data_IF_166722002626
#
_entry.id   IF_166722002626
#
_cell.length_a   1.000
_cell.length_b   1.000
_cell.length_c   1.000
_cell.angle_alpha   90.00
_cell.angle_beta   90.00
_cell.angle_gamma   90.00
#
_symmetry.space_group_name_H-M   'P 1'
#
loop_
_entity.id
_entity.type
_entity.pdbx_description
1 polymer ?
#
# COMPACT_ATOMS: atom_id res chain seq x y z
N UNK A 1 2.05 -24.11 5.03
CA UNK A 1 1.98 -22.66 5.58
C UNK A 1 0.97 -21.67 4.06
N UNK A 2 -0.19 -20.96 3.82
CA UNK A 2 -0.53 -20.13 3.00
C UNK A 2 0.39 -18.86 3.24
N UNK A 3 1.71 -19.08 2.26
CA UNK A 3 2.62 -17.63 2.47
C UNK A 3 2.15 -16.68 1.35
N UNK A 4 2.51 -15.54 1.42
CA UNK A 4 1.32 -14.72 0.06
C UNK A 4 2.78 -13.26 0.29
N UNK A 5 2.89 -12.43 -0.72
CA UNK A 5 2.76 -11.18 -0.82
C UNK A 5 1.76 -10.43 -0.92
N UNK A 6 2.06 -9.20 -0.96
CA UNK A 6 1.18 -7.74 -1.11
C UNK A 6 2.07 -6.93 -1.65
N UNK A 7 1.49 -6.50 -2.89
CA UNK A 7 1.73 -4.80 -3.80
C UNK A 7 1.52 -4.03 -2.92
N UNK A 8 2.69 -2.82 -2.44
CA UNK A 8 2.28 -1.79 -1.92
C UNK A 8 3.36 -0.89 -2.10
N UNK A 9 2.42 0.58 -1.91
CA UNK A 9 3.92 1.70 -2.07
C UNK A 9 3.66 1.99 -0.32
N UNK A 10 5.70 2.08 -0.11
CA UNK A 10 5.29 3.01 1.57
C UNK A 10 5.93 4.21 1.57
N UNK A 11 4.85 4.89 2.10
CA UNK A 11 5.45 6.18 2.60
C UNK A 11 6.07 6.54 3.42
N UNK A 12 7.80 7.40 3.35
CA UNK A 12 8.40 7.58 4.56
C UNK A 12 7.85 8.99 5.26
N UNK A 13 8.08 9.24 6.77
CA UNK A 13 7.76 10.49 7.17
C UNK A 13 8.77 11.07 6.93
N UNK A 14 9.21 12.35 6.43
CA UNK A 14 9.92 13.42 6.81
C UNK A 14 9.90 14.44 7.81
N UNK A 15 9.03 14.39 8.57
CA UNK A 15 8.61 15.61 9.15
C UNK A 15 8.10 14.80 10.12
N UNK A 16 8.54 15.35 11.56
CA UNK A 16 7.75 14.39 13.02
C UNK A 16 6.22 15.48 12.76
N UNK A 17 5.20 14.58 13.47
CA UNK A 17 4.16 15.12 14.39
C UNK A 17 4.06 14.90 16.06
N UNK A 18 2.97 15.83 16.38
CA UNK A 18 2.65 15.29 17.58
C UNK A 18 1.32 15.59 18.10
N UNK A 19 0.46 15.01 17.99
CA UNK A 19 -0.91 15.17 17.55
C UNK A 19 -1.93 15.15 15.91
N UNK A 20 -2.72 14.98 16.44
CA UNK A 20 -3.52 15.12 14.73
C UNK A 20 -3.02 16.42 14.15
N UNK A 21 -3.06 16.02 12.61
CA UNK A 21 -2.54 17.09 11.49
C UNK A 21 -3.78 16.80 10.63
N UNK A 22 -3.83 17.97 9.69
CA UNK A 22 -4.64 17.91 8.35
C UNK A 22 -4.10 17.32 7.34
N UNK A 23 -4.82 16.72 6.83
CA UNK A 23 -4.93 15.80 5.44
C UNK A 23 -3.62 16.85 4.87
N UNK A 24 -3.52 18.32 4.18
CA UNK A 24 -2.47 19.21 4.15
C UNK A 24 -1.17 19.11 4.67
N UNK A 25 -1.16 19.17 5.85
CA UNK A 25 0.00 19.03 7.00
C UNK A 25 0.98 17.56 6.57
N UNK A 26 0.17 16.49 6.80
CA UNK A 26 0.47 15.32 6.50
C UNK A 26 0.82 15.09 4.84
N UNK A 27 0.30 15.64 3.85
CA UNK A 27 1.06 15.62 2.59
C UNK A 27 2.61 16.52 2.76
N UNK A 28 2.73 17.54 3.24
CA UNK A 28 3.42 18.41 4.02
C UNK A 28 5.24 17.20 4.75
N UNK A 29 4.35 16.45 5.31
CA UNK A 29 5.43 15.52 6.31
C UNK A 29 6.02 14.42 5.27
N UNK A 30 5.30 14.14 4.58
CA UNK A 30 5.90 12.85 3.79
C UNK A 30 7.41 13.02 2.92
N UNK A 31 8.47 12.66 2.83
CA UNK A 31 9.38 12.70 2.09
C UNK A 31 9.54 12.11 1.10
N UNK A 32 9.14 10.76 0.77
CA UNK A 32 8.61 10.43 -0.15
C UNK A 32 8.64 8.88 -0.36
N UNK A 33 8.21 8.10 -1.13
CA UNK A 33 7.90 7.09 -1.36
C UNK A 33 8.96 5.72 -1.95
N UNK A 34 8.43 4.59 -1.44
CA UNK A 34 9.35 3.24 -1.97
C UNK A 34 8.36 2.24 -2.68
N UNK A 35 9.12 1.13 -3.12
CA UNK A 35 8.03 0.27 -3.48
C UNK A 35 8.05 -1.20 -1.74
N UNK A 36 7.26 -1.42 -1.90
CA UNK A 36 6.98 -2.01 -0.59
C UNK A 36 6.13 -3.68 -0.57
N UNK A 37 6.46 -4.49 -0.32
CA UNK A 37 5.85 -6.39 0.07
C UNK A 37 5.85 -6.24 1.38
N UNK A 38 4.49 -6.21 1.89
CA UNK A 38 3.85 -6.40 3.07
C UNK A 38 3.93 -8.58 3.40
N UNK A 39 4.66 -9.27 3.69
CA UNK A 39 4.67 -10.74 3.68
C UNK A 39 4.05 -10.73 4.39
N UNK A 40 2.67 -11.60 3.99
CA UNK A 40 1.63 -12.56 4.83
C UNK A 40 1.30 -13.79 5.09
N UNK A 41 1.27 -14.32 6.09
CA UNK A 41 0.90 -15.54 6.50
C UNK A 41 -0.27 -15.56 6.46
N UNK A 42 -1.31 -16.10 5.42
CA UNK A 42 -2.45 -16.03 5.29
C UNK A 42 -3.51 -17.08 6.16
N UNK A 43 -2.85 -18.46 6.81
CA UNK A 43 -3.69 -19.20 7.47
C UNK A 43 -3.48 -18.31 8.72
N UNK A 44 -2.73 -17.66 9.10
CA UNK A 44 -2.16 -17.05 10.86
C UNK A 44 -3.14 -16.07 10.66
N UNK A 45 -3.50 -15.20 9.45
CA UNK A 45 -4.27 -14.40 9.42
C UNK A 45 -5.66 -14.66 9.71
N UNK A 46 -6.02 -15.84 8.89
CA UNK A 46 -7.51 -16.19 8.88
C UNK A 46 -7.68 -16.34 10.32
N UNK A 47 -6.91 -17.03 10.99
CA UNK A 47 -7.02 -17.63 12.36
C UNK A 47 -7.05 -15.78 13.45
N UNK A 48 -6.62 -15.12 13.45
CA UNK A 48 -6.63 -14.34 14.40
C UNK A 48 -6.75 -12.82 13.76
N UNK A 49 -7.45 -12.61 13.01
CA UNK A 49 -7.48 -11.21 12.21
C UNK A 49 -8.94 -10.64 12.64
N UNK A 50 -10.11 -11.58 13.28
CA UNK A 50 -11.29 -10.91 13.90
C UNK A 50 -10.83 -10.86 15.54
N UNK A 51 -11.43 -9.60 16.16
CA UNK A 51 -12.44 -8.48 15.63
C UNK A 51 -10.98 -7.45 15.12
N UNK A 52 -9.59 -7.45 16.11
CA UNK A 52 -8.84 -6.71 15.96
C UNK A 52 -7.84 -6.52 14.99
N UNK A 53 -8.01 -7.26 14.10
CA UNK A 53 -6.98 -6.93 12.75
C UNK A 53 -5.49 -8.51 12.80
N UNK A 54 -4.98 -7.83 11.91
CA UNK A 54 -3.29 -9.07 11.72
C UNK A 54 -2.38 -8.32 12.75
N UNK A 55 -1.86 -9.43 13.41
CA UNK A 55 -1.00 -9.33 14.10
C UNK A 55 0.78 -10.31 13.89
N UNK A 56 0.55 -11.49 14.01
CA UNK A 56 1.20 -12.60 13.76
C UNK A 56 1.77 -12.34 12.38
N UNK A 57 0.34 -12.90 11.77
CA UNK A 57 0.67 -12.83 9.82
C UNK A 57 1.25 -11.53 9.37
N UNK A 58 1.40 -10.82 9.95
CA UNK A 58 2.22 -9.75 9.61
C UNK A 58 3.31 -9.23 9.68
N UNK A 59 3.60 -10.02 10.99
CA UNK A 59 5.34 -9.55 11.91
C UNK A 59 5.97 -10.90 11.01
N UNK A 60 6.19 -11.75 9.86
CA UNK A 60 7.12 -12.18 9.68
C UNK A 60 8.24 -11.16 8.54
N UNK A 61 7.81 -10.31 7.78
CA UNK A 61 9.02 -9.57 7.12
C UNK A 61 8.06 -8.83 6.57
N UNK A 62 8.80 -7.65 6.00
CA UNK A 62 8.54 -6.70 5.21
C UNK A 62 9.50 -6.00 4.82
N UNK A 63 9.63 -6.44 3.13
CA UNK A 63 10.20 -5.88 2.11
C UNK A 63 10.03 -4.48 1.37
N UNK A 64 11.94 -3.86 1.48
CA UNK A 64 11.01 -2.30 0.57
C UNK A 64 12.08 -2.27 -0.32
N UNK A 65 12.04 -1.41 -1.18
CA UNK A 65 13.34 -0.68 -2.21
C UNK A 65 14.29 -0.22 -1.66
N UNK A 66 15.59 -0.39 -1.89
CA UNK A 66 16.61 0.38 -1.69
C UNK A 66 16.49 2.16 -1.69
N UNK A 67 15.98 2.01 -2.78
CA UNK A 67 15.46 4.13 -2.81
C UNK A 67 14.44 4.71 -2.30
N UNK A 68 14.59 5.59 -2.52
CA UNK A 68 13.39 6.68 -1.70
C UNK A 68 13.20 7.25 -2.87
N UNK A 69 12.17 7.18 -3.95
CA UNK A 69 11.92 8.58 -4.54
C UNK A 69 11.16 9.53 -4.08
N UNK A 70 11.65 10.90 -3.74
CA UNK A 70 11.03 12.12 -3.29
C UNK A 70 9.92 12.25 -3.59
N UNK A 71 9.07 12.85 -2.75
CA UNK A 71 7.43 13.37 -2.74
C UNK A 71 8.06 14.90 -4.26
N UNK A 72 9.13 15.28 -4.32
CA UNK A 72 9.00 16.64 -4.84
C UNK A 72 9.94 15.96 -6.75
N UNK A 73 9.80 14.68 -6.34
CA UNK A 73 10.10 13.95 -8.15
C UNK A 73 9.04 13.00 -8.75
N UNK A 74 7.87 13.14 -7.85
CA UNK A 74 6.65 12.75 -8.20
C UNK A 74 5.69 13.25 -8.55
N UNK A 75 6.00 14.76 -7.77
CA UNK A 75 4.96 15.80 -7.92
C UNK A 75 4.27 15.94 -9.82
N UNK A 76 5.03 15.70 -10.94
CA UNK A 76 4.65 16.13 -12.13
C UNK A 76 3.77 14.79 -12.50
N UNK A 77 3.51 13.37 -11.80
CA UNK A 77 2.88 12.75 -11.90
C UNK A 77 1.62 12.56 -10.79
N UNK A 78 1.11 13.59 -9.76
CA UNK A 78 0.21 13.50 -9.27
C UNK A 78 -1.23 13.42 -9.85
N UNK A 79 -2.01 12.67 -8.97
CA UNK A 79 -3.54 12.94 -9.63
C UNK A 79 -4.36 12.59 -8.72
N UNK A 80 -6.01 12.84 -8.95
CA UNK A 80 -6.81 13.06 -8.17
C UNK A 80 -6.73 11.57 -7.61
N UNK A 81 -7.23 11.82 -6.31
CA UNK A 81 -8.31 10.51 -5.15
C UNK A 81 -9.15 10.19 -6.39
N UNK A 82 -9.74 8.98 -6.37
CA UNK A 82 -11.09 8.73 -6.79
C UNK A 82 -12.28 9.41 -6.34
N UNK A 83 -13.57 9.52 -7.39
CA UNK A 83 -14.76 9.68 -6.97
C UNK A 83 -15.13 8.49 -5.63
N UNK A 84 -16.05 9.30 -4.94
CA UNK A 84 -16.46 8.81 -4.06
C UNK A 84 -18.04 8.29 -3.70
N UNK A 85 -18.54 8.00 -3.26
CA UNK A 85 -20.16 7.57 -2.75
C UNK A 85 -20.51 7.81 -2.41
N UNK A 86 -19.27 7.81 -1.14
CA UNK A 86 -20.03 8.26 0.35
C UNK A 86 -19.00 9.69 0.71
N UNK A 87 -19.53 10.29 0.99
CA UNK A 87 -18.87 11.60 1.47
C UNK A 87 -17.78 11.66 3.10
N UNK A 88 -16.71 11.96 2.81
CA UNK A 88 -15.75 11.61 4.04
C UNK A 88 -15.94 12.21 4.99
N UNK A 89 -15.32 11.72 6.25
CA UNK A 89 -14.96 12.66 6.83
C UNK A 89 -14.39 13.79 7.04
N UNK A 90 -14.37 14.80 8.34
CA UNK A 90 -13.99 15.99 7.61
C UNK A 90 -12.34 15.69 7.57
N UNK A 91 -11.66 15.18 8.54
CA UNK A 91 -10.21 14.90 8.61
C UNK A 91 -9.81 14.22 7.70
N UNK A 92 -10.68 14.01 6.75
CA UNK A 92 -9.94 13.11 5.09
C UNK A 92 -10.03 13.63 4.17
N UNK A 93 -10.78 14.73 4.36
CA UNK A 93 -11.19 15.63 3.02
C UNK A 93 -9.51 16.35 2.43
N UNK A 94 -9.51 15.68 0.87
CA UNK A 94 -8.09 16.20 0.54
C UNK A 94 -8.89 17.62 -0.53
N UNK A 95 -7.87 18.42 -0.32
CA UNK A 95 -7.67 20.11 -1.72
C UNK A 95 -7.22 19.99 -2.01
N UNK A 96 -6.80 18.81 -3.12
CA UNK A 96 -5.61 19.14 -3.71
C UNK A 96 -5.72 17.70 -4.47
N UNK A 97 -5.15 17.11 -5.85
CA UNK A 97 -4.63 15.90 -6.02
C UNK A 97 -3.54 15.32 -4.90
N UNK A 98 -4.03 14.40 -4.66
CA UNK A 98 -3.20 13.72 -2.91
C UNK A 98 -2.35 11.97 -3.94
N UNK A 99 -3.12 11.46 -4.75
CA UNK A 99 -2.42 10.48 -5.11
C UNK A 99 -1.55 10.45 -6.22
N UNK A 100 -0.67 9.81 -6.95
CA UNK A 100 0.18 9.13 -8.36
C UNK A 100 0.46 8.36 -9.32
N UNK A 101 -0.08 8.97 -10.42
CA UNK A 101 -0.16 8.12 -11.24
C UNK A 101 1.13 7.13 -11.65
N UNK A 102 1.70 6.09 -10.81
CA UNK A 102 2.71 5.28 -10.52
C UNK A 102 2.31 3.63 -11.27
N UNK A 103 2.83 3.23 -12.24
CA UNK A 103 2.37 2.38 -12.61
C UNK A 103 2.95 1.05 -12.08
N UNK A 104 2.83 -0.16 -11.57
CA UNK A 104 2.84 -1.12 -10.67
C UNK A 104 3.19 -2.60 -11.54
N UNK A 105 4.08 -3.38 -11.21
CA UNK A 105 4.00 -4.82 -11.82
C UNK A 105 5.21 -6.12 -10.42
N UNK A 106 4.65 -6.93 -10.76
CA UNK A 106 4.57 -7.89 -9.93
C UNK A 106 5.13 -9.21 -10.57
N UNK A 107 6.47 -9.28 -10.60
CA UNK A 107 6.95 -10.63 -11.39
C UNK A 107 7.40 -11.84 -10.34
N UNK A 108 7.26 -13.20 -10.43
CA UNK A 108 7.48 -14.07 -10.07
C UNK A 108 8.43 -14.80 -10.70
N UNK A 109 9.54 -15.18 -10.18
CA UNK A 109 10.49 -16.24 -10.87
C UNK A 109 11.14 -17.46 -10.44
N UNK A 110 10.34 -18.83 -10.34
CA UNK A 110 10.35 -19.88 -9.64
C UNK A 110 11.83 -20.15 -9.76
N UNK A 111 12.52 -20.40 -8.40
CA UNK A 111 13.78 -21.31 -8.86
C UNK A 111 14.03 -22.25 -9.99
N UNK A 112 15.42 -21.76 -11.11
CA UNK A 112 15.66 -21.90 -12.05
C UNK A 112 14.60 -21.95 -13.16
N UNK A 113 13.87 -20.99 -13.08
CA UNK A 113 12.85 -20.60 -13.93
C UNK A 113 12.98 -19.14 -14.42
N UNK A 114 12.77 -18.51 -15.70
CA UNK A 114 12.57 -17.34 -15.88
C UNK A 114 10.94 -16.70 -15.25
N UNK A 115 11.20 -15.08 -14.98
CA UNK A 115 10.40 -14.01 -14.78
C UNK A 115 9.22 -14.27 -15.32
N UNK A 116 7.55 -14.50 -14.88
CA UNK A 116 6.28 -14.21 -15.36
C UNK A 116 6.25 -12.86 -14.61
N UNK A 117 5.45 -12.07 -15.59
CA UNK A 117 4.60 -11.00 -14.90
C UNK A 117 3.39 -11.52 -14.35
N UNK A 118 2.97 -11.18 -13.10
CA UNK A 118 1.77 -12.09 -12.28
C UNK A 118 0.74 -11.69 -12.34
N UNK A 119 0.90 -9.85 -12.26
CA UNK A 119 0.25 -8.52 -11.91
C UNK A 119 0.73 -7.06 -12.32
N UNK A 120 -0.26 -6.54 -12.77
CA UNK A 120 0.22 -4.93 -13.56
C UNK A 120 -1.08 -4.04 -12.80
N UNK A 121 -0.74 -3.22 -12.09
CA UNK A 121 -1.54 -2.29 -11.91
C UNK A 121 -1.14 -0.83 -11.53
N UNK A 122 -1.85 0.11 -10.86
CA UNK A 122 -1.66 1.57 -10.87
C UNK A 122 -1.99 2.39 -9.10
N UNK A 123 -0.96 2.78 -8.96
CA UNK A 123 -1.15 3.61 -7.53
C UNK A 123 -2.21 4.22 -7.69
N UNK A 124 -2.60 4.85 -8.28
CA UNK A 124 -3.55 5.52 -8.66
C UNK A 124 -5.24 4.78 -8.09
N UNK A 125 -5.14 3.36 -8.47
CA UNK A 125 -6.49 2.47 -7.53
C UNK A 125 -6.33 2.94 -6.37
N UNK A 126 -5.38 3.22 -5.47
CA UNK A 126 -6.00 3.33 -3.92
C UNK A 126 -7.29 4.55 -3.94
N UNK A 127 -7.56 3.92 -2.67
CA UNK A 127 -9.19 4.83 -2.15
C UNK A 127 -8.72 5.88 -1.63
N UNK A 128 -7.66 5.68 -0.88
CA UNK A 128 -7.09 6.78 0.33
C UNK A 128 -5.76 6.70 -0.14
N UNK A 129 -5.04 8.30 -0.23
CA UNK A 129 -3.77 8.49 -0.66
C UNK A 129 -2.90 8.62 0.86
N UNK A 130 -1.86 8.28 1.20
CA UNK A 130 -0.76 8.34 1.96
C UNK A 130 -1.26 9.62 3.32
N UNK A 131 -1.40 10.95 2.38
CA UNK A 131 -1.26 12.20 3.60
C UNK A 131 -3.30 11.70 4.37
N UNK A 132 -4.02 11.09 3.58
CA UNK A 132 -5.36 11.04 4.45
C UNK A 132 -5.05 9.68 5.23
N UNK A 133 -3.95 8.64 4.66
CA UNK A 133 -3.46 7.45 5.65
C UNK A 133 -3.53 7.66 7.18
N UNK A 134 -2.14 9.34 6.76
CA UNK A 134 -1.65 9.47 7.83
C UNK A 134 -2.28 10.83 8.76
N UNK A 135 -2.68 11.31 7.98
CA UNK A 135 -3.69 12.50 9.02
C UNK A 135 -4.87 11.48 9.48
N UNK A 136 -5.45 10.87 8.96
CA UNK A 136 -6.29 9.45 9.40
C UNK A 136 -5.60 9.01 11.35
N UNK A 137 -4.44 7.92 11.19
CA UNK A 137 -3.61 8.06 11.67
C UNK A 137 -3.45 8.70 13.28
N UNK A 138 -2.62 9.95 12.81
CA UNK A 138 -3.04 11.00 13.74
C UNK A 138 -3.84 11.43 14.96
N UNK A 139 -5.58 10.53 14.57
CA UNK A 139 -6.10 11.67 14.89
C UNK A 139 -6.39 10.32 16.41
N UNK A 140 -5.89 9.42 16.69
CA UNK A 140 -5.52 8.54 17.82
C UNK A 140 -5.03 9.70 18.64
N UNK A 141 -4.02 10.38 18.67
CA UNK A 141 -3.19 11.24 19.43
C UNK A 141 -1.39 10.70 19.08
N UNK A 142 -1.36 9.51 17.86
CA UNK A 142 -0.09 8.94 17.76
C UNK A 142 0.73 9.77 17.01
N UNK A 143 2.37 10.21 18.00
CA UNK A 143 3.01 10.72 17.35
C UNK A 143 3.61 10.00 16.20
N UNK A 144 4.18 10.79 15.05
CA UNK A 144 5.06 9.96 13.35
C UNK A 144 6.49 10.96 13.78
N UNK A 145 7.60 9.83 13.57
CA UNK A 145 8.62 10.31 13.64
C UNK A 145 9.23 10.56 12.09
N UNK A 146 10.25 11.13 12.17
CA UNK A 146 11.17 11.23 10.46
C UNK A 146 11.50 9.45 10.82
N UNK A 147 11.26 8.99 9.62
CA UNK A 147 11.97 8.01 9.16
C UNK A 147 10.55 6.54 9.48
N UNK A 148 9.28 7.06 10.38
CA UNK A 148 8.50 6.56 10.13
C UNK A 148 7.72 5.82 8.80
N UNK A 149 7.88 4.45 8.68
CA UNK A 149 7.18 3.95 7.10
C UNK A 149 5.59 3.66 7.22
N UNK A 150 4.74 4.08 6.22
CA UNK A 150 3.63 3.29 6.55
C UNK A 150 2.83 3.01 4.93
N UNK A 151 2.94 1.62 5.03
CA UNK A 151 2.45 1.08 4.34
C UNK A 151 1.08 1.18 3.58
N UNK A 152 0.60 1.35 2.14
CA UNK A 152 -0.29 1.63 1.83
C UNK A 152 -1.48 0.87 2.01
N UNK A 153 -1.22 -0.38 2.26
CA UNK A 153 -2.54 -1.48 2.24
C UNK A 153 -2.22 -2.14 0.66
N UNK A 154 -3.01 -3.60 0.45
CA UNK A 154 -2.52 -3.77 -0.96
C UNK A 154 -3.14 -2.95 -2.40
N UNK A 155 -2.21 -2.77 -3.17
CA UNK A 155 -2.78 -2.04 -4.20
C UNK A 155 -3.45 -3.03 -5.76
N UNK A 156 -4.98 -3.04 -5.74
CA UNK A 156 -5.61 -3.94 -6.62
C UNK A 156 -6.47 -3.01 -7.46
N UNK A 157 -6.43 -3.09 -8.92
CA UNK A 157 -7.41 -2.43 -9.70
C UNK A 157 -8.47 -3.60 -9.68
N UNK A 158 -9.65 -3.32 -10.35
CA UNK A 158 -10.90 -3.57 -10.57
C UNK A 158 -10.98 -5.17 -11.44
N UNK A 159 -9.66 -5.24 -12.18
CA UNK A 159 -9.82 -6.72 -12.86
C UNK A 159 -8.97 -7.47 -12.33
N UNK A 160 -8.91 -8.95 -12.95
CA UNK A 160 -7.93 -9.89 -12.02
C UNK A 160 -6.46 -9.50 -11.83
N UNK A 161 -5.89 -9.20 -13.75
CA UNK A 161 -4.52 -9.05 -13.90
C UNK A 161 -4.08 -7.97 -12.86
N UNK A 162 -4.92 -6.99 -12.37
CA UNK A 162 -4.88 -5.57 -11.20
C UNK A 162 -4.57 -6.29 -9.92
N UNK A 163 -4.62 -7.37 -9.65
CA UNK A 163 -4.82 -7.47 -8.31
C UNK A 163 -3.02 -7.68 -7.81
N UNK A 164 -2.85 -7.10 -6.45
CA UNK A 164 -1.95 -7.09 -6.11
C UNK A 164 -1.25 -7.99 -4.60
N UNK A 165 -1.86 -9.39 -4.74
CA UNK A 165 -2.06 -10.12 -3.81
C UNK A 165 -1.80 -11.50 -4.47
N UNK A 166 -1.38 -12.77 -4.30
CA UNK A 166 -1.88 -14.21 -4.68
C UNK A 166 -2.83 -14.60 -3.87
N UNK A 167 -3.46 -13.95 -2.82
CA UNK A 167 -4.69 -14.37 -2.25
C UNK A 167 -5.82 -13.96 -3.45
N UNK A 168 -5.85 -13.16 -3.95
CA UNK A 168 -6.43 -12.37 -4.55
C UNK A 168 -6.53 -12.68 -6.29
N UNK A 169 -5.53 -13.16 -7.11
CA UNK A 169 -5.37 -13.51 -8.22
C UNK A 169 -5.62 -15.21 -8.09
N UNK A 170 -5.28 -15.67 -7.45
CA UNK A 170 -5.74 -17.19 -6.96
C UNK A 170 -7.16 -18.06 -6.24
N UNK A 171 -7.57 -16.75 -6.30
CA UNK A 171 -8.49 -16.76 -5.33
C UNK A 171 -8.74 -17.68 -3.98
N UNK A 172 -7.81 -17.30 -3.31
CA UNK A 172 -8.10 -18.18 -1.77
C UNK A 172 -7.17 -19.44 -2.20
N UNK A 173 -6.50 -19.97 -3.21
CA UNK A 173 -5.96 -20.84 -4.26
C UNK A 173 -6.36 -21.88 -4.90
N UNK A 174 -8.08 -21.38 -4.97
CA UNK A 174 -9.20 -22.27 -5.88
C UNK A 174 -8.73 -22.30 -7.63
N UNK A 175 -8.56 -20.77 -7.75
CA UNK A 175 -8.14 -20.84 -9.10
C UNK A 175 -6.21 -20.26 -9.25
N UNK A 176 -5.80 -21.50 -9.31
CA UNK A 176 -4.35 -21.64 -9.40
C UNK A 176 -3.81 -20.91 -10.41
N UNK A 177 -2.68 -19.76 -10.15
CA UNK A 177 -1.78 -19.28 -11.56
C UNK A 177 -1.14 -20.12 -11.99
N UNK A 178 -1.01 -20.32 -13.60
CA UNK A 178 -0.31 -20.92 -14.10
C UNK A 178 1.20 -20.26 -14.78
N UNK A 179 2.33 -20.62 -14.88
CA UNK A 179 3.35 -20.09 -15.05
C UNK A 179 3.87 -20.68 -16.22
N UNK A 180 3.95 -19.82 -17.26
CA UNK A 180 4.68 -19.89 -18.25
C UNK A 180 5.88 -20.48 -18.22
N UNK A 181 6.14 -21.89 -18.98
CA UNK A 181 7.36 -22.60 -18.73
C UNK A 181 8.14 -22.55 -19.92
#
# INVERSE_FOLDING_TARGET
RRFDLELEIGAIVGMASDGPITVDEADGAIFGYVLLNDWSARDIQAWEYQPLGPFQAKATATSISPWIVTKAALDPFRTSTPNREVALLDHLKDTKPMLYDIDLMVTLAPEGKDATTIAQTNYAEMYFSAAQQLAHHSTSGCPMNVGDLLGSGTISGPTKPERGSLLELSWGGKAPLTHDT
#
